data_IF_802299153911
#
_entry.id   IF_802299153911
#
_cell.length_a   1.000
_cell.length_b   1.000
_cell.length_c   1.000
_cell.angle_alpha   90.00
_cell.angle_beta   90.00
_cell.angle_gamma   90.00
#
_symmetry.space_group_name_H-M   'P 1'
#
loop_
_entity.id
_entity.type
_entity.pdbx_description
1 polymer ?
#
# COMPACT_ATOMS: atom_id res chain seq x y z
N UNK A 1 30.28 -33.48 -10.65
CA UNK A 1 29.24 -33.08 -9.84
C UNK A 1 28.98 -31.94 -10.40
N UNK A 2 27.80 -31.78 -11.04
CA UNK A 2 27.33 -30.81 -11.89
C UNK A 2 26.16 -30.04 -10.83
N UNK A 3 26.93 -29.03 -9.86
CA UNK A 3 26.01 -27.89 -9.20
C UNK A 3 25.16 -27.91 -10.26
N UNK A 4 23.60 -28.07 -10.23
CA UNK A 4 22.77 -27.26 -11.06
C UNK A 4 22.53 -25.83 -10.20
N UNK A 5 22.93 -25.06 -11.24
CA UNK A 5 22.55 -23.31 -10.76
C UNK A 5 21.38 -22.81 -10.37
N UNK A 6 19.97 -24.00 -10.41
CA UNK A 6 18.78 -23.42 -10.61
C UNK A 6 17.97 -23.44 -9.43
N UNK A 7 18.65 -23.65 -8.39
CA UNK A 7 18.17 -23.88 -7.26
C UNK A 7 17.84 -22.71 -6.16
N UNK A 8 18.46 -21.28 -6.95
CA UNK A 8 18.45 -20.09 -5.86
C UNK A 8 17.40 -19.02 -5.70
N UNK A 9 16.46 -19.46 -6.71
CA UNK A 9 15.02 -18.42 -6.79
C UNK A 9 14.04 -19.21 -6.70
N UNK A 10 13.88 -20.12 -6.02
CA UNK A 10 12.72 -20.23 -5.09
C UNK A 10 12.44 -20.04 -3.86
N UNK A 11 12.08 -18.75 -3.32
CA UNK A 11 11.53 -18.69 -1.98
C UNK A 11 11.00 -19.25 -1.07
N UNK A 12 10.92 -20.42 -0.34
CA UNK A 12 10.49 -21.25 0.67
C UNK A 12 9.27 -20.69 1.26
N UNK A 13 9.22 -19.30 1.71
CA UNK A 13 7.88 -18.92 2.75
C UNK A 13 7.94 -17.79 2.16
N UNK A 14 6.64 -17.39 2.15
CA UNK A 14 5.91 -16.34 2.01
C UNK A 14 6.17 -15.24 3.40
N UNK A 15 6.76 -13.70 2.55
CA UNK A 15 7.45 -12.87 3.49
C UNK A 15 5.97 -12.14 4.09
N UNK A 16 4.81 -12.25 4.20
CA UNK A 16 3.94 -11.76 5.24
C UNK A 16 3.23 -12.77 5.60
N UNK A 17 2.72 -13.84 5.66
CA UNK A 17 2.46 -15.16 6.57
C UNK A 17 3.71 -15.87 7.37
N UNK A 18 5.11 -15.68 6.74
CA UNK A 18 6.02 -16.81 7.08
C UNK A 18 5.75 -17.98 6.66
N UNK A 19 4.54 -17.91 5.76
CA UNK A 19 4.00 -20.05 5.47
C UNK A 19 5.06 -20.09 5.09
N UNK A 20 5.39 -22.20 4.60
CA UNK A 20 5.30 -22.36 3.33
C UNK A 20 4.81 -22.14 2.66
N UNK A 21 5.35 -22.24 1.14
CA UNK A 21 4.54 -22.16 0.00
C UNK A 21 4.38 -23.89 -0.53
N UNK A 22 2.98 -23.79 -1.14
CA UNK A 22 2.74 -25.35 -1.76
C UNK A 22 3.57 -25.14 -3.14
N UNK A 23 3.68 -26.47 -3.59
CA UNK A 23 4.47 -26.60 -4.87
C UNK A 23 3.40 -25.94 -5.93
N UNK A 24 2.28 -25.65 -5.68
CA UNK A 24 0.97 -25.49 -6.69
C UNK A 24 0.75 -24.19 -6.44
N UNK A 25 1.10 -23.62 -5.39
CA UNK A 25 1.04 -22.00 -4.82
C UNK A 25 1.64 -20.82 -5.55
N UNK A 26 0.12 -20.31 -6.16
CA UNK A 26 0.33 -18.55 -6.66
C UNK A 26 0.90 -18.00 -6.26
N UNK A 27 2.00 -17.43 -6.50
CA UNK A 27 2.85 -16.60 -5.65
C UNK A 27 3.79 -15.41 -7.02
N UNK A 28 3.90 -14.00 -6.23
CA UNK A 28 4.46 -13.16 -6.63
C UNK A 28 5.85 -12.24 -5.66
N UNK A 29 6.25 -11.44 -6.66
CA UNK A 29 7.26 -10.92 -5.98
C UNK A 29 7.23 -9.92 -6.25
N UNK A 30 7.72 -8.86 -4.69
CA UNK A 30 7.54 -7.64 -4.42
C UNK A 30 9.14 -7.17 -5.11
N UNK A 31 8.60 -5.98 -5.87
CA UNK A 31 9.98 -5.37 -7.14
C UNK A 31 10.37 -3.91 -6.35
N UNK A 32 9.64 -4.02 -4.82
CA UNK A 32 10.20 -2.95 -3.75
C UNK A 32 11.25 -2.97 -3.35
N UNK A 33 11.73 -2.31 -2.65
CA UNK A 33 13.00 -2.54 -1.54
C UNK A 33 13.02 -3.68 -0.75
N UNK A 34 11.42 -4.25 -0.41
CA UNK A 34 11.85 -5.76 0.58
C UNK A 34 11.91 -7.32 -0.89
N UNK A 35 11.84 -6.84 -1.42
CA UNK A 35 12.31 -8.46 -2.58
C UNK A 35 11.67 -9.67 -2.06
N UNK A 36 10.42 -9.62 -1.53
CA UNK A 36 10.15 -10.66 -0.81
C UNK A 36 8.93 -11.40 -1.44
N UNK A 37 8.90 -12.84 -1.72
CA UNK A 37 7.56 -13.33 -2.36
C UNK A 37 6.79 -13.64 -1.59
N UNK A 38 5.10 -13.02 -1.47
CA UNK A 38 3.66 -13.25 -1.35
C UNK A 38 3.32 -14.26 -1.85
N UNK A 39 2.24 -14.46 -0.91
CA UNK A 39 1.14 -15.73 -1.20
C UNK A 39 0.24 -15.05 -1.99
N UNK A 40 -1.06 -15.67 -2.86
CA UNK A 40 -2.00 -15.40 -3.68
C UNK A 40 -2.56 -14.60 -2.16
N UNK A 41 -3.27 -15.42 -1.34
CA UNK A 41 -4.26 -15.23 -0.33
C UNK A 41 -3.15 -13.90 0.84
N UNK A 42 -2.46 -13.68 0.73
CA UNK A 42 -1.54 -12.66 1.26
C UNK A 42 -1.70 -11.37 0.77
N UNK A 43 -1.96 -11.42 -0.78
CA UNK A 43 -2.15 -10.28 -1.47
C UNK A 43 -3.34 -9.83 -1.75
N UNK A 44 -4.43 -10.74 -1.70
CA UNK A 44 -5.48 -10.36 -1.74
C UNK A 44 -6.11 -10.78 -3.14
N UNK A 45 -5.10 -10.87 -3.94
CA UNK A 45 -5.07 -10.66 -5.63
C UNK A 45 -5.46 -11.96 -5.81
N UNK A 46 -6.45 -12.27 -7.20
CA UNK A 46 -6.74 -13.66 -7.93
C UNK A 46 -5.87 -14.09 -8.44
N UNK A 47 -6.31 -15.34 -8.60
CA UNK A 47 -5.15 -16.12 -9.53
C UNK A 47 -4.41 -15.69 -10.55
N UNK A 48 -6.12 -15.47 -11.76
CA UNK A 48 -5.95 -14.41 -12.97
C UNK A 48 -4.87 -13.27 -13.09
N UNK A 49 -5.40 -12.56 -12.21
CA UNK A 49 -4.34 -11.85 -11.85
C UNK A 49 -3.22 -11.64 -11.97
N UNK A 50 -2.83 -12.74 -10.84
CA UNK A 50 -0.96 -13.05 -11.10
C UNK A 50 -0.88 -13.53 -11.99
N UNK A 51 -1.40 -14.58 -12.79
CA UNK A 51 -0.93 -15.19 -13.93
C UNK A 51 -0.71 -13.83 -14.44
N UNK A 52 -1.32 -13.15 -15.43
CA UNK A 52 -1.76 -11.68 -15.79
C UNK A 52 -0.41 -10.55 -15.76
N UNK A 53 0.06 -10.62 -14.11
CA UNK A 53 0.74 -10.04 -14.36
C UNK A 53 2.43 -10.83 -14.25
N UNK A 54 2.56 -12.25 -14.24
CA UNK A 54 3.53 -12.67 -14.80
C UNK A 54 3.91 -12.80 -16.88
N UNK A 55 2.98 -12.98 -17.03
CA UNK A 55 2.43 -12.66 -18.42
C UNK A 55 2.72 -11.47 -19.48
N UNK A 56 2.06 -10.11 -18.72
CA UNK A 56 2.14 -9.05 -19.22
C UNK A 56 3.51 -8.22 -18.53
N UNK A 57 4.41 -8.97 -17.73
CA UNK A 57 5.72 -8.35 -17.73
C UNK A 57 5.11 -7.20 -16.39
N UNK A 58 3.80 -7.43 -16.19
CA UNK A 58 3.51 -5.92 -14.96
C UNK A 58 4.13 -6.43 -13.78
N UNK A 59 4.54 -5.19 -13.10
CA UNK A 59 5.73 -5.11 -11.77
C UNK A 59 4.59 -4.78 -10.74
N UNK A 60 4.13 -5.91 -9.85
CA UNK A 60 3.90 -5.40 -8.31
C UNK A 60 4.75 -4.83 -7.03
N UNK A 61 3.98 -4.32 -6.12
CA UNK A 61 5.18 -3.57 -4.95
C UNK A 61 3.77 -4.42 -4.16
N UNK A 62 4.27 -4.83 -2.55
CA UNK A 62 3.27 -5.10 -1.74
C UNK A 62 3.44 -3.36 -1.18
N UNK A 63 2.55 -3.48 0.01
CA UNK A 63 1.78 -2.58 0.73
C UNK A 63 3.11 -2.04 1.47
N UNK A 64 3.47 -2.38 1.91
CA UNK A 64 4.24 -2.12 3.03
C UNK A 64 5.66 -1.15 2.45
N UNK A 65 5.56 -1.52 1.03
CA UNK A 65 6.63 -0.58 -0.15
C UNK A 65 6.15 0.31 -0.96
N UNK A 66 4.60 0.37 -0.57
CA UNK A 66 3.81 1.29 -1.49
C UNK A 66 4.04 2.70 -0.29
N UNK A 67 3.95 2.23 0.57
CA UNK A 67 3.57 3.57 2.23
C UNK A 67 4.92 4.36 1.95
N UNK A 68 4.02 5.59 1.02
CA UNK A 68 5.20 6.93 1.18
C UNK A 68 5.91 7.36 2.93
N UNK A 69 6.84 7.23 3.13
CA UNK A 69 7.37 7.84 4.27
C UNK A 69 6.84 9.08 4.73
N UNK A 70 5.24 8.66 5.68
CA UNK A 70 4.66 9.88 6.16
C UNK A 70 5.40 10.51 7.17
N UNK A 71 5.96 11.98 6.27
CA UNK A 71 6.70 12.75 7.42
C UNK A 71 6.43 12.52 8.87
N UNK A 72 6.86 12.18 9.61
CA UNK A 72 6.56 11.98 10.98
C UNK A 72 6.77 12.83 11.69
N UNK A 73 6.17 14.47 11.64
CA UNK A 73 5.85 15.61 12.54
C UNK A 73 6.10 15.11 13.47
N UNK A 74 7.20 15.06 13.99
CA UNK A 74 7.61 15.53 15.39
C UNK A 74 7.08 16.26 16.00
N UNK A 75 5.60 16.45 16.83
CA UNK A 75 5.35 17.46 17.83
C UNK A 75 6.13 17.47 19.03
N UNK A 76 7.09 18.05 19.10
CA UNK A 76 7.91 17.96 20.31
C UNK A 76 6.84 18.62 21.53
N UNK A 77 6.64 17.80 22.51
CA UNK A 77 5.20 17.80 23.76
C UNK A 77 6.01 19.24 24.43
N UNK A 78 5.63 20.21 24.33
CA UNK A 78 5.82 21.47 25.12
C UNK A 78 5.14 20.98 26.50
N UNK A 79 6.25 21.21 27.26
CA UNK A 79 5.88 20.89 28.72
C UNK A 79 5.11 22.52 29.39
N UNK A 80 4.25 22.29 29.30
CA UNK A 80 3.72 23.37 29.93
C UNK A 80 2.53 23.06 31.00
N UNK A 81 3.46 22.41 31.91
CA UNK A 81 2.97 22.64 33.48
C UNK A 81 2.08 24.49 33.52
N UNK A 82 0.75 24.11 33.21
CA UNK A 82 -0.19 25.31 34.41
C UNK A 82 -1.80 24.26 33.79
N UNK A 83 -2.53 24.16 35.34
CA UNK A 83 -3.76 24.16 35.54
C UNK A 83 -5.03 24.36 34.32
N UNK A 84 -5.75 24.01 33.80
CA UNK A 84 -7.44 24.44 33.56
C UNK A 84 -7.89 23.88 32.47
N UNK A 85 -9.01 22.85 32.78
CA UNK A 85 -9.94 22.47 30.80
C UNK A 85 -10.26 23.76 30.20
N UNK A 86 -11.68 23.82 29.52
CA UNK A 86 -12.29 22.34 29.23
C UNK A 86 -12.08 21.43 27.80
N UNK A 87 -13.14 20.77 28.08
CA UNK A 87 -13.05 19.88 26.62
C UNK A 87 -13.86 21.14 25.86
N UNK A 88 -13.53 21.51 24.31
CA UNK A 88 -13.96 21.52 23.56
C UNK A 88 -13.44 20.98 21.95
N UNK A 89 -14.96 19.93 21.85
CA UNK A 89 -14.54 19.11 20.62
C UNK A 89 -14.80 20.34 19.26
N UNK A 90 -13.54 20.51 19.04
CA UNK A 90 -13.36 21.58 17.58
C UNK A 90 -13.48 20.69 16.26
N UNK A 91 -15.05 20.25 15.82
CA UNK A 91 -15.58 19.92 14.90
C UNK A 91 -14.32 20.07 13.31
N UNK A 92 -13.98 19.30 13.06
CA UNK A 92 -12.94 19.10 11.67
C UNK A 92 -14.28 18.51 10.73
N UNK A 93 -14.91 19.68 10.38
CA UNK A 93 -15.67 20.11 9.01
C UNK A 93 -14.82 20.30 8.39
N UNK A 94 -14.23 19.20 7.63
CA UNK A 94 -13.93 18.94 6.49
C UNK A 94 -14.97 19.52 5.03
N UNK A 95 -14.91 20.57 5.03
CA UNK A 95 -16.09 21.12 3.70
C UNK A 95 -15.58 20.04 2.37
N UNK A 96 -16.48 18.79 2.47
CA UNK A 96 -16.70 17.98 0.87
C UNK A 96 -16.92 18.93 0.11
N UNK A 97 -15.81 19.58 -0.90
CA UNK A 97 -16.32 20.03 -2.13
C UNK A 97 -17.72 19.14 -2.81
N UNK A 98 -18.78 19.86 -2.91
CA UNK A 98 -19.87 18.36 -3.35
C UNK A 98 -19.34 18.66 -4.94
N UNK A 99 -20.37 17.59 -5.51
CA UNK A 99 -20.26 17.76 -7.32
C UNK A 99 -21.07 18.83 -7.78
N UNK A 100 -22.06 19.60 -6.67
CA UNK A 100 -22.53 20.91 -6.85
C UNK A 100 -21.64 21.94 -7.18
N UNK A 101 -20.84 21.59 -6.14
CA UNK A 101 -19.77 22.95 -6.74
C UNK A 101 -18.79 23.31 -7.79
N UNK A 102 -18.30 21.58 -8.28
CA UNK A 102 -17.49 22.07 -9.05
C UNK A 102 -18.50 21.86 -10.77
N UNK A 103 -19.94 21.38 -10.62
CA UNK A 103 -20.47 22.18 -11.54
C UNK A 103 -20.26 23.45 -12.21
N UNK A 104 -20.71 24.04 -10.75
CA UNK A 104 -21.02 25.49 -10.80
C UNK A 104 -20.11 26.50 -11.33
N UNK A 105 -18.61 25.80 -11.01
CA UNK A 105 -17.59 26.43 -11.39
C UNK A 105 -17.15 26.12 -12.81
N UNK A 106 -17.50 25.40 -13.61
CA UNK A 106 -17.78 24.73 -14.86
C UNK A 106 -18.40 25.69 -15.49
N UNK A 107 -19.43 25.92 -15.09
CA UNK A 107 -20.44 26.65 -16.05
C UNK A 107 -20.01 28.54 -16.09
N UNK A 108 -19.16 28.72 -15.00
CA UNK A 108 -18.38 30.10 -15.47
C UNK A 108 -17.29 30.21 -16.26
N UNK A 109 -16.59 28.92 -16.92
CA UNK A 109 -15.66 29.05 -17.74
C UNK A 109 -16.35 28.98 -19.18
N UNK A 110 -17.32 28.68 -19.24
CA UNK A 110 -18.10 28.12 -20.58
C UNK A 110 -18.87 29.29 -21.06
N UNK A 111 -18.79 30.58 -20.84
CA UNK A 111 -19.22 31.78 -20.83
C UNK A 111 -18.06 32.32 -21.64
N UNK A 112 -17.53 32.22 -22.88
CA UNK A 112 -16.48 32.71 -23.81
C UNK A 112 -17.53 32.67 -24.96
#
# INVERSE_FOLDING_TARGET
MKKNINKANEAKYCGVCNKQFNKSEYKVLCVGKCRKWSCQKCTGMTRKSIENLATENKNWTCKSCKVPKKRQSIVMPKNDDDSSGPEDEEDNESEQFTMSDIMRQLQKITKI
#
